data_IF_646360035315
#
_entry.id   IF_646360035315
#
_cell.length_a   1.000
_cell.length_b   1.000
_cell.length_c   1.000
_cell.angle_alpha   90.00
_cell.angle_beta   90.00
_cell.angle_gamma   90.00
#
_symmetry.space_group_name_H-M   'P 1'
#
loop_
_entity.id
_entity.type
_entity.pdbx_description
1 polymer ?
#
# COMPACT_ATOMS: atom_id res chain seq x y z
N UNK A 1 -1.22 -27.31 1.22
CA UNK A 1 -1.32 -27.40 2.52
C UNK A 1 -2.32 -26.23 3.00
N UNK A 2 -1.30 -25.20 2.12
CA UNK A 2 -2.28 -23.64 2.82
C UNK A 2 -3.33 -23.18 1.95
N UNK A 3 -3.95 -24.01 0.72
CA UNK A 3 -5.20 -23.95 0.01
C UNK A 3 -5.85 -24.62 1.16
N UNK A 4 -5.70 -26.05 1.62
CA UNK A 4 -6.63 -26.77 2.43
C UNK A 4 -6.63 -26.22 4.13
N UNK A 5 -6.26 -25.33 4.45
CA UNK A 5 -6.17 -24.29 5.36
C UNK A 5 -7.47 -23.08 5.28
N UNK A 6 -6.99 -22.96 4.20
CA UNK A 6 -7.94 -21.79 3.92
C UNK A 6 -9.67 -22.14 3.45
N UNK A 7 -9.29 -23.77 3.07
CA UNK A 7 -11.05 -24.38 3.32
C UNK A 7 -11.05 -24.59 4.42
N UNK A 8 -10.85 -24.91 5.56
CA UNK A 8 -11.17 -25.23 6.28
C UNK A 8 -11.22 -24.25 7.73
N UNK A 9 -10.83 -22.69 7.14
CA UNK A 9 -11.01 -21.31 7.67
C UNK A 9 -12.40 -20.91 7.62
N UNK A 10 -12.37 -21.06 6.22
CA UNK A 10 -13.85 -20.78 5.36
C UNK A 10 -15.51 -21.82 5.55
N UNK A 11 -14.62 -22.99 5.96
CA UNK A 11 -15.77 -23.82 6.44
C UNK A 11 -16.07 -23.73 7.68
N UNK A 12 -15.03 -22.97 8.66
CA UNK A 12 -15.24 -23.09 9.97
C UNK A 12 -15.97 -21.63 10.39
N UNK A 13 -16.06 -20.51 9.61
CA UNK A 13 -16.53 -19.01 9.37
C UNK A 13 -18.01 -19.46 9.00
N UNK A 14 -18.19 -20.17 8.24
CA UNK A 14 -19.47 -20.69 7.52
C UNK A 14 -20.38 -21.19 8.57
N UNK A 15 -19.77 -22.18 9.40
CA UNK A 15 -20.31 -23.03 10.89
C UNK A 15 -21.22 -22.05 11.96
N UNK A 16 -20.19 -21.36 12.29
CA UNK A 16 -20.26 -20.15 12.94
C UNK A 16 -20.79 -19.29 12.58
N UNK A 17 -21.63 -19.18 11.63
CA UNK A 17 -22.23 -18.37 11.53
C UNK A 17 -24.00 -18.22 12.17
N UNK A 18 -23.94 -17.18 13.07
CA UNK A 18 -25.05 -17.44 14.20
C UNK A 18 -26.61 -17.30 13.18
N UNK A 19 -27.51 -18.73 13.43
CA UNK A 19 -28.27 -18.68 13.74
C UNK A 19 -29.55 -17.43 13.42
N UNK A 20 -30.13 -17.27 12.45
CA UNK A 20 -31.08 -16.20 11.85
C UNK A 20 -31.75 -15.62 13.05
N UNK A 21 -31.60 -14.49 13.95
CA UNK A 21 -32.92 -13.85 14.66
C UNK A 21 -31.91 -12.37 14.72
N UNK A 22 -32.52 -11.12 14.36
CA UNK A 22 -32.63 -9.93 14.17
C UNK A 22 -31.54 -9.48 12.93
N UNK A 23 -32.38 -8.36 12.44
CA UNK A 23 -31.65 -8.37 10.50
C UNK A 23 -29.93 -7.69 11.51
N UNK A 24 -29.32 -8.01 10.73
CA UNK A 24 -27.88 -7.42 10.97
C UNK A 24 -28.29 -6.15 10.34
N UNK A 25 -28.47 -5.31 11.29
CA UNK A 25 -28.23 -3.64 11.22
C UNK A 25 -27.24 -3.25 10.85
N UNK A 26 -26.88 -3.16 9.29
CA UNK A 26 -25.95 -2.78 8.48
C UNK A 26 -25.45 -1.34 9.13
N UNK A 27 -24.15 -1.35 9.33
CA UNK A 27 -23.25 -0.89 10.39
C UNK A 27 -23.15 0.72 9.54
N UNK A 28 -23.57 1.81 9.90
CA UNK A 28 -23.62 3.35 9.19
C UNK A 28 -22.07 3.27 8.92
N UNK A 29 -21.32 3.35 9.66
CA UNK A 29 -20.09 3.40 9.56
C UNK A 29 -19.43 2.14 10.44
N UNK A 30 -17.82 2.33 9.72
CA UNK A 30 -17.23 0.76 9.98
C UNK A 30 -15.93 1.41 10.31
N UNK A 31 -15.15 1.62 11.14
CA UNK A 31 -14.06 1.97 11.63
C UNK A 31 -13.53 1.08 12.01
N UNK A 32 -12.11 0.48 10.97
CA UNK A 32 -11.11 -0.30 11.16
C UNK A 32 -9.82 0.23 11.71
N UNK A 33 -9.21 0.14 12.89
CA UNK A 33 -8.28 0.69 13.47
C UNK A 33 -7.08 -0.09 13.67
N UNK A 34 -5.74 0.31 12.75
CA UNK A 34 -4.48 -0.07 12.97
C UNK A 34 -3.76 0.39 13.31
N UNK A 35 -2.24 0.02 14.11
CA UNK A 35 -1.57 0.31 14.70
C UNK A 35 -0.32 0.54 13.78
N UNK A 36 0.55 1.50 13.14
CA UNK A 36 1.65 1.43 12.51
C UNK A 36 2.72 0.50 13.33
N UNK A 37 3.56 -0.26 12.71
CA UNK A 37 4.73 -0.94 13.21
C UNK A 37 6.10 -0.08 12.62
N UNK A 38 7.33 -0.47 13.06
CA UNK A 38 8.38 -0.14 12.34
C UNK A 38 8.19 -0.28 10.79
N UNK A 39 8.13 1.01 10.23
CA UNK A 39 7.98 1.33 8.86
C UNK A 39 9.92 1.19 8.52
N UNK A 40 9.79 0.19 7.22
CA UNK A 40 11.19 0.17 6.39
C UNK A 40 11.02 0.81 5.42
N UNK A 41 11.98 2.03 5.01
CA UNK A 41 11.68 2.66 3.99
C UNK A 41 12.14 1.99 2.76
N UNK A 42 11.62 1.39 1.47
CA UNK A 42 12.10 0.83 0.53
C UNK A 42 12.51 -0.97 0.46
N UNK A 43 12.26 -1.17 1.55
CA UNK A 43 12.46 -2.88 1.32
C UNK A 43 10.82 -3.71 1.19
N UNK A 44 10.67 -4.00 -0.13
CA UNK A 44 9.56 -4.32 -0.38
C UNK A 44 9.61 -6.22 0.40
N UNK A 45 8.72 -6.52 0.85
CA UNK A 45 8.55 -7.68 1.18
C UNK A 45 8.62 -8.80 0.67
N UNK A 46 9.25 -10.16 0.38
CA UNK A 46 9.48 -11.25 -0.17
C UNK A 46 8.17 -11.75 -0.48
N UNK A 47 6.97 -11.21 -1.25
CA UNK A 47 5.72 -11.65 -1.18
C UNK A 47 5.16 -12.56 -2.48
N UNK A 48 4.55 -13.31 -2.10
CA UNK A 48 4.52 -14.34 -3.25
C UNK A 48 4.07 -14.03 -4.96
N UNK A 49 4.18 -12.38 -4.99
CA UNK A 49 3.96 -11.97 -6.41
C UNK A 49 5.48 -11.33 -6.94
N UNK A 50 6.65 -11.55 -5.94
CA UNK A 50 7.67 -11.27 -6.46
C UNK A 50 8.46 -12.51 -7.19
N UNK A 51 8.24 -13.46 -6.50
CA UNK A 51 9.02 -14.53 -7.58
C UNK A 51 8.39 -15.23 -9.00
N UNK A 52 7.13 -14.69 -9.56
CA UNK A 52 6.57 -15.02 -10.53
C UNK A 52 7.36 -14.44 -11.61
N UNK A 53 7.94 -12.93 -11.36
CA UNK A 53 8.96 -12.47 -12.63
C UNK A 53 10.11 -12.79 -12.81
N UNK A 54 10.88 -13.68 -11.42
CA UNK A 54 11.75 -14.35 -12.13
C UNK A 54 11.78 -15.35 -12.88
N UNK A 55 10.58 -16.40 -12.56
CA UNK A 55 10.34 -17.53 -13.19
C UNK A 55 9.68 -17.39 -14.56
N UNK A 56 9.05 -15.95 -14.77
CA UNK A 56 8.80 -16.06 -16.31
C UNK A 56 10.23 -15.85 -17.12
N UNK A 57 11.05 -14.51 -16.31
CA UNK A 57 11.92 -14.08 -17.11
C UNK A 57 12.84 -15.37 -17.49
N UNK A 58 12.91 -17.08 -16.38
CA UNK A 58 13.59 -18.08 -17.28
C UNK A 58 12.79 -18.53 -18.00
N UNK A 59 11.31 -18.66 -17.92
CA UNK A 59 10.38 -19.72 -18.95
C UNK A 59 11.07 -18.73 -20.43
N UNK A 60 10.79 -17.53 -20.50
CA UNK A 60 10.96 -16.74 -21.59
C UNK A 60 12.53 -16.67 -22.01
N UNK A 61 14.10 -17.28 -21.34
CA UNK A 61 14.94 -17.54 -21.92
C UNK A 61 14.90 -18.78 -22.48
N UNK A 62 14.05 -20.06 -21.89
CA UNK A 62 14.16 -21.26 -22.31
C UNK A 62 13.36 -21.36 -23.29
N UNK A 63 12.53 -20.69 -23.93
CA UNK A 63 11.80 -20.93 -25.19
C UNK A 63 12.30 -19.77 -26.35
N UNK A 64 13.19 -18.76 -26.17
CA UNK A 64 14.20 -18.12 -27.06
C UNK A 64 15.52 -18.88 -26.83
N UNK A 65 15.75 -20.14 -26.45
CA UNK A 65 16.58 -20.96 -26.51
C UNK A 65 16.63 -21.70 -27.69
N UNK A 66 15.17 -22.21 -27.81
CA UNK A 66 14.81 -23.49 -28.55
C UNK A 66 15.36 -22.72 -30.17
N UNK A 67 14.89 -21.42 -30.79
CA UNK A 67 15.50 -20.75 -32.24
C UNK A 67 16.67 -21.01 -32.29
N UNK A 68 17.15 -20.56 -31.69
CA UNK A 68 18.86 -20.47 -31.63
C UNK A 68 19.42 -22.02 -31.57
N UNK A 69 19.01 -23.31 -31.19
CA UNK A 69 19.14 -24.44 -30.63
C UNK A 69 19.02 -25.67 -32.45
N UNK A 70 17.62 -24.95 -32.72
CA UNK A 70 17.22 -25.77 -33.71
C UNK A 70 17.27 -24.82 -35.18
N UNK A 71 17.23 -23.48 -35.53
CA UNK A 71 17.01 -23.29 -36.63
C UNK A 71 18.35 -22.36 -36.73
N UNK A 72 19.31 -22.06 -35.65
CA UNK A 72 20.33 -21.23 -35.77
C UNK A 72 20.48 -20.01 -35.49
N UNK A 73 19.12 -19.37 -35.07
CA UNK A 73 18.40 -18.24 -35.47
C UNK A 73 18.91 -17.49 -34.02
N UNK A 74 20.20 -16.65 -34.25
CA UNK A 74 20.68 -16.07 -32.16
C UNK A 74 19.79 -14.82 -32.36
N UNK A 75 18.82 -14.38 -32.89
CA UNK A 75 18.07 -12.87 -33.10
C UNK A 75 17.21 -13.02 -31.94
N UNK A 76 16.27 -13.70 -31.82
CA UNK A 76 15.04 -14.12 -30.75
C UNK A 76 15.96 -14.02 -29.75
N UNK A 77 16.80 -14.72 -29.36
CA UNK A 77 17.70 -15.24 -28.08
C UNK A 77 18.34 -13.68 -27.61
N UNK A 78 19.06 -13.23 -28.41
CA UNK A 78 19.91 -11.77 -28.05
C UNK A 78 18.62 -11.33 -27.67
N UNK A 79 17.67 -10.69 -28.39
CA UNK A 79 16.61 -9.73 -28.41
C UNK A 79 15.72 -9.95 -27.05
N UNK A 80 15.46 -11.12 -26.15
CA UNK A 80 15.17 -11.65 -25.38
C UNK A 80 16.33 -11.66 -24.08
N UNK A 81 17.11 -11.71 -23.93
CA UNK A 81 18.04 -11.24 -23.24
C UNK A 81 18.19 -9.90 -23.14
N UNK A 82 18.38 -9.09 -23.78
CA UNK A 82 19.07 -7.56 -23.86
C UNK A 82 17.62 -7.11 -23.43
N UNK A 83 16.52 -7.46 -23.85
CA UNK A 83 15.19 -6.95 -23.01
C UNK A 83 14.66 -6.91 -21.85
N UNK A 84 15.35 -8.34 -21.53
CA UNK A 84 15.37 -8.99 -19.79
C UNK A 84 15.94 -7.98 -18.82
N UNK A 85 17.62 -7.49 -19.49
CA UNK A 85 18.30 -6.96 -18.82
C UNK A 85 18.26 -5.59 -19.01
N UNK A 86 17.29 -5.30 -19.93
CA UNK A 86 16.88 -3.61 -20.41
C UNK A 86 15.76 -3.87 -19.43
N UNK A 87 15.10 -4.66 -18.94
CA UNK A 87 13.52 -4.47 -18.08
C UNK A 87 14.45 -4.20 -16.35
N UNK A 88 15.27 -5.05 -15.94
CA UNK A 88 15.59 -5.04 -14.72
C UNK A 88 16.95 -3.81 -14.35
N UNK A 89 17.32 -3.51 -15.27
CA UNK A 89 18.06 -2.02 -15.84
C UNK A 89 16.93 -0.44 -15.23
N UNK A 90 15.67 -0.99 -15.51
CA UNK A 90 14.43 -0.19 -15.73
C UNK A 90 14.33 -0.10 -14.47
N UNK A 91 14.11 -1.70 -13.75
CA UNK A 91 12.87 -1.57 -12.86
C UNK A 91 13.91 -1.33 -11.73
N UNK A 92 15.26 -1.18 -11.95
CA UNK A 92 16.35 -1.34 -10.63
C UNK A 92 17.11 0.24 -10.35
N UNK A 93 16.11 1.54 -11.24
CA UNK A 93 16.72 2.67 -11.09
C UNK A 93 16.32 2.95 -9.76
N UNK A 94 17.23 3.72 -8.70
CA UNK A 94 16.79 4.16 -7.27
C UNK A 94 16.08 5.42 -7.15
N UNK A 95 16.22 5.46 -8.86
CA UNK A 95 15.14 6.86 -8.51
C UNK A 95 13.35 6.65 -8.23
N UNK A 96 13.16 5.08 -8.11
CA UNK A 96 11.72 5.01 -8.43
C UNK A 96 11.54 5.14 -6.87
N UNK A 97 12.85 4.14 -6.04
CA UNK A 97 12.13 3.92 -4.71
C UNK A 97 12.56 5.36 -4.01
N UNK A 98 13.34 6.60 -4.55
CA UNK A 98 12.86 8.00 -4.01
C UNK A 98 11.65 8.48 -4.14
N UNK A 99 10.99 8.46 -5.44
CA UNK A 99 9.60 9.08 -5.66
C UNK A 99 8.62 8.14 -5.37
N UNK A 100 8.55 6.94 -5.13
CA UNK A 100 7.59 6.01 -4.27
C UNK A 100 7.50 6.30 -2.86
N UNK A 101 8.47 6.48 -2.39
CA UNK A 101 8.58 6.47 -0.95
C UNK A 101 9.53 7.97 -0.22
N UNK A 102 8.98 8.99 -0.96
CA UNK A 102 9.36 10.37 -0.17
C UNK A 102 8.55 10.55 0.46
N UNK A 103 8.44 9.84 1.46
CA UNK A 103 7.86 10.10 2.83
C UNK A 103 8.94 10.44 3.91
N UNK A 104 8.12 11.47 4.88
CA UNK A 104 9.21 11.02 6.02
C UNK A 104 8.61 9.53 6.93
N UNK A 105 9.94 9.63 7.18
CA UNK A 105 9.62 7.79 8.45
C UNK A 105 9.34 8.30 9.97
N UNK A 106 9.22 7.47 10.59
CA UNK A 106 8.89 7.63 12.18
C UNK A 106 7.62 9.01 12.73
N UNK A 107 6.46 9.20 11.82
CA UNK A 107 5.64 10.00 12.22
C UNK A 107 4.84 9.45 12.82
N UNK A 108 4.45 10.44 13.85
CA UNK A 108 3.51 10.28 15.13
C UNK A 108 1.92 10.79 14.66
N UNK A 109 1.76 10.88 13.78
CA UNK A 109 0.82 11.49 13.21
C UNK A 109 -0.58 10.16 13.37
N UNK A 110 -1.75 10.15 13.24
CA UNK A 110 -2.66 9.32 13.10
C UNK A 110 -3.39 9.75 11.97
N UNK A 111 -3.68 8.90 10.95
CA UNK A 111 -4.36 9.04 9.69
C UNK A 111 -5.39 8.39 9.54
N UNK A 112 -6.57 9.18 8.72
CA UNK A 112 -7.56 7.91 8.36
C UNK A 112 -7.63 8.32 6.86
N UNK A 113 -7.86 7.19 7.05
CA UNK A 113 -7.87 7.14 5.02
C UNK A 113 -9.37 6.35 4.98
N UNK A 114 -10.21 7.01 4.06
CA UNK A 114 -11.77 7.00 3.10
C UNK A 114 -11.67 6.90 2.21
N UNK A 115 -12.78 5.89 1.77
CA UNK A 115 -12.94 6.02 0.03
C UNK A 115 -13.33 6.98 -0.57
N UNK A 116 -14.15 7.72 0.52
CA UNK A 116 -14.99 8.81 -0.08
C UNK A 116 -16.01 9.50 0.57
N UNK A 117 -16.64 10.67 0.41
CA UNK A 117 -17.73 11.02 1.51
C UNK A 117 -18.78 10.06 1.43
N UNK A 118 -19.54 9.67 2.40
CA UNK A 118 -20.48 8.70 2.56
C UNK A 118 -20.17 6.89 2.25
N UNK A 119 -18.63 6.69 2.45
CA UNK A 119 -17.98 5.65 2.35
C UNK A 119 -18.58 4.77 3.65
N UNK A 120 -19.24 3.56 4.31
CA UNK A 120 -19.08 2.90 5.29
C UNK A 120 -18.00 2.34 5.66
N UNK A 121 -16.76 2.36 5.20
CA UNK A 121 -15.61 1.71 5.81
C UNK A 121 -14.68 3.21 5.78
N UNK A 122 -14.05 3.67 6.98
CA UNK A 122 -13.19 4.18 7.52
C UNK A 122 -11.64 3.34 7.96
N UNK A 123 -10.67 3.62 7.39
CA UNK A 123 -9.07 2.69 7.77
C UNK A 123 -8.55 4.09 8.81
N UNK A 124 -8.53 3.90 10.41
CA UNK A 124 -8.05 4.60 11.35
C UNK A 124 -6.34 4.11 11.61
N UNK A 125 -5.33 4.77 10.83
CA UNK A 125 -3.91 4.12 11.65
C UNK A 125 -3.26 5.21 12.49
N UNK A 126 -2.90 4.56 13.64
CA UNK A 126 -1.92 5.13 14.70
C UNK A 126 -0.76 5.07 14.14
N UNK A 127 0.10 6.53 14.24
CA UNK A 127 1.20 6.49 14.42
C UNK A 127 2.59 6.17 14.91
N UNK A 128 1.86 6.83 16.32
CA UNK A 128 3.00 6.15 17.44
C UNK A 128 4.45 6.45 17.18
N UNK A 129 5.42 6.96 16.63
CA UNK A 129 6.37 7.35 15.81
C UNK A 129 6.92 6.44 15.19
N UNK A 130 6.24 5.34 14.48
CA UNK A 130 6.80 4.52 13.47
C UNK A 130 6.62 4.44 12.36
N UNK A 131 5.18 4.94 12.08
CA UNK A 131 4.87 4.63 10.46
C UNK A 131 5.50 6.10 9.52
N UNK A 132 4.85 5.30 8.57
CA UNK A 132 5.29 6.94 7.76
C UNK A 132 4.29 8.17 7.67
N UNK A 133 4.56 9.11 7.30
CA UNK A 133 3.88 10.08 6.99
C UNK A 133 2.95 9.97 5.42
N UNK A 134 2.21 9.63 5.77
CA UNK A 134 1.14 9.02 4.47
C UNK A 134 0.88 10.77 3.60
N UNK A 135 0.52 11.71 4.51
CA UNK A 135 -0.19 12.91 4.08
C UNK A 135 0.99 13.60 3.05
N UNK A 136 2.41 13.53 3.56
CA UNK A 136 3.58 13.35 2.45
C UNK A 136 3.86 12.36 1.68
N UNK A 137 3.83 11.55 1.85
CA UNK A 137 3.60 10.68 0.68
C UNK A 137 2.54 10.81 -0.30
N UNK A 138 1.28 11.46 0.11
CA UNK A 138 0.11 11.84 -0.76
C UNK A 138 0.32 12.87 -1.69
N UNK A 139 0.98 13.57 -0.97
CA UNK A 139 1.09 15.29 -1.50
C UNK A 139 2.62 15.10 -2.29
N UNK A 140 2.79 14.02 -2.37
CA UNK A 140 4.36 14.56 -3.60
C UNK A 140 5.35 15.44 -3.42
N UNK A 141 5.09 15.79 -2.33
CA UNK A 141 6.15 16.66 -1.80
C UNK A 141 7.13 17.15 -2.55
N UNK A 142 7.96 18.15 -3.21
CA UNK A 142 8.68 18.48 -3.87
C UNK A 142 10.15 18.69 -3.60
N UNK A 143 10.96 18.08 -4.20
CA UNK A 143 12.23 18.61 -4.61
C UNK A 143 13.35 19.02 -4.09
N UNK A 144 13.99 19.02 -2.79
CA UNK A 144 15.35 19.17 -2.13
C UNK A 144 16.10 18.03 -2.00
N UNK A 145 15.92 17.06 -1.95
CA UNK A 145 17.23 15.77 -1.79
C UNK A 145 17.09 14.39 -2.84
N UNK A 146 16.96 15.26 -4.40
CA UNK A 146 17.52 13.95 -5.05
C UNK A 146 18.61 14.10 -5.21
N UNK A 147 19.42 12.99 -5.32
CA UNK A 147 20.80 12.86 -5.64
C UNK A 147 21.74 13.61 -6.80
N UNK A 148 21.03 12.98 -8.33
CA UNK A 148 21.38 13.75 -9.10
C UNK A 148 20.37 14.16 -10.16
N UNK A 149 19.21 14.90 -10.54
CA UNK A 149 18.28 15.00 -11.47
C UNK A 149 18.71 14.87 -12.41
N UNK A 150 20.02 15.29 -13.23
CA UNK A 150 20.75 15.02 -14.18
C UNK A 150 21.64 14.25 -14.39
N UNK A 151 21.52 12.94 -14.12
CA UNK A 151 22.26 11.79 -14.22
C UNK A 151 20.73 10.60 -14.45
N UNK A 152 19.80 11.23 -13.62
CA UNK A 152 18.77 10.23 -13.53
C UNK A 152 17.92 10.91 -14.88
N UNK A 153 17.84 11.67 -15.31
CA UNK A 153 16.99 12.19 -16.69
C UNK A 153 18.06 11.53 -17.66
N UNK A 154 19.52 11.39 -17.56
CA UNK A 154 20.66 11.18 -19.27
C UNK A 154 20.04 9.56 -18.78
N UNK A 155 20.10 8.78 -17.58
CA UNK A 155 20.01 7.44 -17.88
C UNK A 155 18.49 7.43 -18.46
N UNK A 156 17.37 7.95 -18.17
CA UNK A 156 15.97 7.48 -18.44
C UNK A 156 16.35 7.69 -19.92
N UNK A 157 17.25 8.70 -20.27
CA UNK A 157 16.97 9.41 -21.94
C UNK A 157 17.56 7.65 -23.08
N UNK A 158 18.85 7.43 -22.41
CA UNK A 158 20.10 6.15 -23.06
C UNK A 158 18.63 5.30 -22.99
N UNK A 159 18.37 4.78 -21.77
CA UNK A 159 17.42 3.87 -21.82
C UNK A 159 16.13 3.75 -22.48
N UNK A 160 15.36 4.90 -23.02
CA UNK A 160 14.39 4.80 -23.68
C UNK A 160 15.20 4.80 -25.28
N UNK A 161 16.16 5.02 -25.63
CA UNK A 161 17.10 4.95 -27.03
C UNK A 161 16.98 3.68 -27.31
N UNK A 162 17.64 3.14 -25.79
CA UNK A 162 18.37 1.80 -25.68
C UNK A 162 16.65 0.87 -26.42
N UNK A 163 16.01 1.21 -25.50
CA UNK A 163 14.45 0.80 -25.39
C UNK A 163 13.96 0.81 -27.37
N UNK A 164 13.71 1.87 -27.92
CA UNK A 164 13.49 1.95 -28.97
C UNK A 164 14.70 1.16 -30.15
N UNK A 165 16.01 1.63 -30.17
CA UNK A 165 16.67 0.41 -30.54
C UNK A 165 16.06 -1.04 -30.48
N UNK A 166 16.03 -1.89 -29.58
CA UNK A 166 15.41 -3.15 -29.43
C UNK A 166 14.55 -3.57 -30.16
N UNK A 167 13.57 -2.33 -30.25
CA UNK A 167 11.80 -2.21 -30.95
C UNK A 167 12.01 -2.43 -32.29
N UNK A 168 13.07 -1.94 -32.64
CA UNK A 168 13.51 -1.77 -34.32
C UNK A 168 14.54 -2.79 -34.93
N UNK A 169 15.23 -3.62 -34.30
CA UNK A 169 15.99 -5.01 -34.53
C UNK A 169 14.86 -5.65 -34.04
N UNK A 170 13.86 -5.71 -32.96
CA UNK A 170 12.90 -7.14 -32.62
C UNK A 170 12.15 -7.03 -34.17
N UNK A 171 11.62 -5.69 -34.50
CA UNK A 171 10.51 -5.61 -36.13
C UNK A 171 11.60 -6.11 -37.35
N UNK A 172 12.53 -6.15 -36.82
CA UNK A 172 13.66 -6.33 -38.60
C UNK A 172 13.70 -8.11 -39.05
N UNK A 173 13.45 -8.65 -37.81
CA UNK A 173 13.65 -10.52 -37.78
C UNK A 173 11.71 -10.75 -38.59
N UNK A 174 12.65 -11.22 -39.40
CA UNK A 174 11.94 -11.52 -40.25
C UNK A 174 11.65 -13.25 -40.18
N UNK A 175 12.21 -13.94 -40.06
CA UNK A 175 12.42 -15.61 -39.45
C UNK A 175 11.92 -15.59 -38.31
N UNK A 176 10.83 -17.13 -37.86
CA UNK A 176 10.34 -17.50 -36.63
C UNK A 176 9.38 -16.61 -35.80
N UNK A 177 9.39 -14.98 -36.24
CA UNK A 177 9.01 -14.27 -35.43
C UNK A 177 7.61 -14.34 -34.41
N UNK A 178 7.35 -15.68 -34.61
CA UNK A 178 5.75 -16.50 -33.74
C UNK A 178 6.67 -16.18 -32.15
N UNK A 179 7.74 -16.71 -32.52
CA UNK A 179 8.99 -17.43 -30.72
C UNK A 179 8.64 -16.03 -29.84
N UNK A 180 8.84 -14.96 -30.69
CA UNK A 180 9.39 -13.53 -30.09
C UNK A 180 7.77 -13.17 -29.77
N UNK A 181 6.21 -13.05 -30.88
CA UNK A 181 5.05 -12.89 -30.14
C UNK A 181 4.94 -13.66 -28.99
N UNK A 182 5.45 -15.26 -28.34
CA UNK A 182 4.75 -15.99 -27.40
C UNK A 182 5.70 -15.44 -26.12
N UNK A 183 7.09 -15.00 -26.41
CA UNK A 183 7.83 -14.55 -25.23
C UNK A 183 7.09 -13.07 -25.00
N UNK A 184 6.87 -12.13 -25.73
CA UNK A 184 6.35 -11.04 -25.16
C UNK A 184 4.98 -11.09 -24.80
N UNK A 185 4.36 -11.95 -25.44
CA UNK A 185 2.88 -11.92 -24.99
C UNK A 185 2.73 -13.08 -23.47
N UNK A 186 4.08 -13.76 -23.38
CA UNK A 186 3.82 -14.24 -21.88
C UNK A 186 4.16 -13.37 -20.90
N UNK A 187 5.34 -12.12 -21.22
CA UNK A 187 5.81 -10.97 -20.52
C UNK A 187 4.33 -10.14 -20.08
N UNK A 188 4.10 -9.81 -21.33
CA UNK A 188 2.42 -8.83 -21.14
C UNK A 188 1.52 -9.58 -20.07
N UNK A 189 1.27 -10.85 -20.46
CA UNK A 189 0.27 -11.47 -19.57
C UNK A 189 0.59 -11.33 -18.04
N UNK A 190 2.08 -11.87 -17.74
CA UNK A 190 2.97 -11.58 -16.35
C UNK A 190 2.28 -10.10 -15.90
N UNK A 191 2.69 -8.85 -16.49
CA UNK A 191 2.78 -7.87 -16.26
C UNK A 191 1.33 -7.63 -15.77
N UNK A 192 0.12 -7.75 -16.30
CA UNK A 192 -1.56 -7.38 -16.26
C UNK A 192 -1.34 -8.51 -14.81
N UNK A 193 -1.32 -9.88 -14.67
CA UNK A 193 -1.51 -10.46 -13.30
C UNK A 193 -0.82 -9.88 -12.14
N UNK A 194 0.51 -9.48 -12.15
CA UNK A 194 1.27 -9.02 -11.40
C UNK A 194 0.29 -7.10 -11.28
N UNK A 195 0.06 -6.92 -11.72
CA UNK A 195 -0.90 -5.47 -11.75
C UNK A 195 -2.44 -5.73 -11.09
N UNK A 196 -2.99 -6.83 -11.99
CA UNK A 196 -4.21 -7.14 -11.17
C UNK A 196 -4.26 -7.51 -9.62
N UNK A 197 -3.17 -8.38 -9.11
CA UNK A 197 -2.95 -8.79 -8.12
C UNK A 197 -3.51 -7.89 -6.50
N UNK A 198 -4.08 -7.85 -5.81
CA UNK A 198 -4.16 -7.03 -4.16
C UNK A 198 -2.69 -7.57 -3.36
N UNK A 199 -2.39 -6.69 -2.98
CA UNK A 199 -0.78 -6.58 -2.16
C UNK A 199 -1.61 -5.91 -1.10
N UNK A 200 -0.62 -6.69 0.27
CA UNK A 200 -0.70 -6.09 1.39
C UNK A 200 -0.10 -4.95 1.93
N UNK A 201 -0.36 -4.28 2.97
CA UNK A 201 0.31 -2.95 3.53
C UNK A 201 2.04 -3.29 3.10
N UNK A 202 1.85 -4.72 4.17
CA UNK A 202 3.23 -4.98 4.54
C UNK A 202 3.77 -5.17 3.26
N UNK A 203 3.60 -6.03 2.10
CA UNK A 203 4.24 -6.19 0.92
C UNK A 203 5.23 -4.47 0.63
N UNK A 204 4.66 -3.32 0.85
CA UNK A 204 4.64 -2.13 0.51
C UNK A 204 5.79 -1.71 1.61
N UNK A 205 6.25 -2.53 2.30
CA UNK A 205 6.63 -1.54 3.50
C UNK A 205 6.28 -1.00 4.78
N UNK A 206 4.94 -0.89 4.81
CA UNK A 206 4.23 -0.50 5.56
C UNK A 206 3.27 -1.74 6.79
N UNK A 207 4.13 -2.38 7.25
CA UNK A 207 3.46 -3.27 8.60
C UNK A 207 2.06 -2.43 9.57
N UNK A 208 1.42 -3.30 8.71
CA UNK A 208 0.47 -2.42 9.86
C UNK A 208 -0.40 -4.21 11.13
N UNK A 209 -0.24 -3.18 12.28
CA UNK A 209 -1.08 -4.47 12.95
C UNK A 209 -2.13 -4.05 13.57
N UNK A 210 -3.19 -4.95 13.27
CA UNK A 210 -4.84 -4.50 13.49
C UNK A 210 -5.20 -5.10 15.05
N UNK A 211 -6.03 -3.49 15.45
CA UNK A 211 -5.84 -3.02 16.43
C UNK A 211 -7.04 -4.10 16.75
N UNK A 212 -8.27 -3.55 16.35
CA UNK A 212 -9.97 -3.88 16.62
C UNK A 212 -10.67 -2.93 15.35
N UNK A 213 -12.04 -3.43 15.27
CA UNK A 213 -13.20 -2.58 14.92
C UNK A 213 -14.26 -2.25 14.88
N UNK A 214 -14.56 -0.78 14.98
CA UNK A 214 -15.51 0.10 15.45
C UNK A 214 -16.26 0.25 15.11
N UNK A 215 -18.13 -0.32 15.04
CA UNK A 215 -18.75 0.19 14.35
C UNK A 215 -20.32 -0.03 14.58
N UNK A 216 -21.32 0.80 14.63
CA UNK A 216 -22.62 1.10 14.87
C UNK A 216 -23.61 1.21 13.71
N UNK A 217 -24.77 1.24 14.46
CA UNK A 217 -26.09 1.51 13.33
C UNK A 217 -26.30 2.80 13.05
N UNK A 218 -25.90 3.88 13.43
CA UNK A 218 -25.67 4.92 13.16
C UNK A 218 -24.33 5.71 13.26
N UNK A 219 -23.91 6.65 11.96
CA UNK A 219 -22.57 6.82 11.90
C UNK A 219 -22.15 7.58 12.53
N UNK A 220 -22.89 8.95 13.49
CA UNK A 220 -22.56 9.38 14.99
C UNK A 220 -21.92 8.80 16.04
N UNK A 221 -22.95 7.78 16.13
CA UNK A 221 -23.00 6.71 17.79
C UNK A 221 -21.28 6.24 17.48
N UNK A 222 -20.88 6.04 15.90
CA UNK A 222 -19.92 5.16 15.84
C UNK A 222 -18.63 6.50 15.98
N UNK A 223 -18.46 7.54 15.09
CA UNK A 223 -17.74 8.94 15.63
C UNK A 223 -17.50 8.78 17.18
N UNK A 224 -18.53 9.17 17.81
CA UNK A 224 -18.69 9.14 19.45
C UNK A 224 -17.86 8.03 19.85
N UNK A 225 -18.22 6.43 19.63
CA UNK A 225 -17.41 5.90 20.19
C UNK A 225 -15.62 5.76 19.36
N UNK A 226 -15.35 5.94 18.34
CA UNK A 226 -14.05 6.51 18.12
C UNK A 226 -13.52 7.53 19.28
N UNK A 227 -14.06 8.88 19.31
CA UNK A 227 -13.53 9.35 19.90
C UNK A 227 -13.38 9.60 21.44
N UNK A 228 -13.94 8.37 21.88
CA UNK A 228 -13.77 8.21 23.69
C UNK A 228 -12.50 7.13 23.76
N UNK A 229 -12.13 6.45 22.37
CA UNK A 229 -11.12 5.71 22.72
C UNK A 229 -9.63 5.76 21.73
N UNK A 230 -9.63 6.89 20.83
CA UNK A 230 -8.97 7.35 20.30
C UNK A 230 -9.25 9.28 20.13
N UNK A 231 -8.76 10.10 21.45
CA UNK A 231 -9.08 11.12 21.16
C UNK A 231 -8.63 11.90 19.81
N UNK A 232 -9.69 13.06 19.34
CA UNK A 232 -9.57 13.83 18.30
C UNK A 232 -9.34 13.25 16.71
N UNK A 233 -9.86 11.86 16.89
CA UNK A 233 -9.57 10.66 15.67
C UNK A 233 -11.46 10.69 15.20
N UNK A 234 -12.05 10.98 15.85
CA UNK A 234 -13.53 10.73 15.72
C UNK A 234 -14.15 12.27 15.00
N UNK A 235 -13.60 13.11 16.03
CA UNK A 235 -13.91 14.65 15.51
C UNK A 235 -13.75 15.08 14.52
N UNK A 236 -12.48 14.70 13.95
CA UNK A 236 -11.68 15.11 12.51
C UNK A 236 -12.77 14.17 11.26
N UNK A 237 -12.91 13.18 12.01
CA UNK A 237 -14.36 12.62 10.81
C UNK A 237 -15.40 12.78 10.75
N UNK A 238 -15.94 13.86 11.12
CA UNK A 238 -17.00 14.78 11.47
C UNK A 238 -17.33 14.96 10.41
N UNK A 239 -16.56 16.38 10.26
CA UNK A 239 -16.45 16.79 8.87
C UNK A 239 -16.10 16.15 7.03
N UNK A 240 -15.80 14.82 7.48
CA UNK A 240 -16.27 13.95 6.26
C UNK A 240 -17.10 13.45 5.58
N UNK A 241 -18.01 12.95 6.91
CA UNK A 241 -19.15 12.32 7.18
C UNK A 241 -20.94 13.41 7.18
N UNK A 242 -20.57 14.30 7.77
CA UNK A 242 -21.00 15.26 7.91
C UNK A 242 -21.30 16.50 6.98
N UNK A 243 -20.89 16.97 5.93
CA UNK A 243 -20.44 18.07 5.35
C UNK A 243 -21.58 19.05 5.09
N UNK A 244 -21.05 19.93 6.06
CA UNK A 244 -22.50 21.52 6.15
C UNK A 244 -22.32 21.49 7.62
N UNK A 245 -21.86 20.69 8.49
CA UNK A 245 -21.60 21.30 10.37
C UNK A 245 -23.15 20.81 10.89
N UNK A 246 -24.14 20.63 10.54
CA UNK A 246 -25.34 20.56 10.88
C UNK A 246 -25.92 19.14 12.18
N UNK A 247 -24.88 19.57 13.27
CA UNK A 247 -25.07 18.89 13.92
C UNK A 247 -26.07 19.68 14.82
N UNK A 248 -27.07 18.63 15.81
CA UNK A 248 -27.90 18.55 16.51
C UNK A 248 -27.52 19.30 17.87
N UNK A 249 -28.14 20.22 18.78
CA UNK A 249 -27.89 20.45 19.88
C UNK A 249 -27.14 19.78 20.78
N UNK A 250 -27.54 18.50 21.13
CA UNK A 250 -27.56 17.33 21.63
C UNK A 250 -26.17 16.83 21.16
N UNK A 251 -25.95 16.74 19.88
CA UNK A 251 -24.76 16.11 19.42
C UNK A 251 -23.64 17.34 19.74
N UNK A 252 -23.79 18.49 19.66
CA UNK A 252 -22.70 19.65 20.03
C UNK A 252 -22.30 19.26 21.59
N UNK A 253 -22.91 19.40 21.79
CA UNK A 253 -23.26 19.35 23.67
C UNK A 253 -21.95 18.19 24.35
N UNK A 254 -22.31 17.12 23.78
CA UNK A 254 -21.83 15.86 23.28
C UNK A 254 -20.58 15.60 22.90
N UNK A 255 -20.47 16.38 21.68
CA UNK A 255 -18.76 16.61 20.96
C UNK A 255 -17.63 17.35 22.08
N UNK A 256 -18.41 18.70 22.94
CA UNK A 256 -17.71 19.61 23.82
C UNK A 256 -17.24 18.72 24.86
N UNK A 257 -17.95 18.00 25.20
CA UNK A 257 -17.83 17.21 26.64
C UNK A 257 -16.57 16.01 26.66
N UNK A 258 -16.79 15.59 25.18
CA UNK A 258 -15.72 14.66 24.59
C UNK A 258 -14.66 15.44 24.30
N UNK A 259 -14.27 16.36 23.45
CA UNK A 259 -13.23 17.56 24.10
C UNK A 259 -12.37 17.67 25.32
N UNK A 260 -13.37 18.21 26.06
CA UNK A 260 -13.01 18.30 27.82
C UNK A 260 -12.16 17.12 28.21
N UNK A 261 -13.19 16.22 27.43
CA UNK A 261 -12.45 14.49 28.50
C UNK A 261 -10.77 14.57 27.62
N UNK A 262 -10.79 14.84 26.47
CA UNK A 262 -9.74 14.83 25.80
C UNK A 262 -8.45 15.56 25.92
N UNK A 263 -8.83 16.92 26.42
CA UNK A 263 -8.09 18.04 26.72
C UNK A 263 -7.53 17.73 28.28
N UNK A 264 -8.08 17.36 29.11
CA UNK A 264 -7.79 17.19 30.75
C UNK A 264 -6.65 15.93 30.29
N UNK A 265 -7.50 14.50 29.63
CA UNK A 265 -6.21 13.05 29.45
C UNK A 265 -5.44 13.59 29.19
N UNK A 266 -5.25 14.70 28.17
CA UNK A 266 -3.36 15.25 27.52
C UNK A 266 -2.80 15.65 28.63
N UNK A 267 -3.53 16.86 29.35
CA UNK A 267 -2.79 17.31 30.22
C UNK A 267 -2.47 16.66 31.57
N UNK A 268 -3.33 15.42 32.08
CA UNK A 268 -2.41 14.23 33.25
C UNK A 268 -1.75 13.40 32.22
N UNK A 269 -1.49 13.01 31.01
CA UNK A 269 -0.81 12.59 30.65
C UNK A 269 1.10 13.65 30.69
N UNK A 270 1.09 14.85 30.29
CA UNK A 270 2.38 15.64 30.00
C UNK A 270 2.60 14.95 31.37
N UNK A 271 1.79 15.42 32.37
CA UNK A 271 2.03 16.37 33.94
C UNK A 271 3.04 15.04 34.29
N UNK A 272 2.24 13.39 34.25
CA UNK A 272 3.00 12.43 34.16
C UNK A 272 4.13 12.46 33.92
N UNK A 273 4.33 12.53 32.48
CA UNK A 273 5.52 12.33 31.72
C UNK A 273 6.59 13.44 32.18
N UNK A 274 6.42 14.39 32.39
CA UNK A 274 7.39 15.06 33.38
C UNK A 274 7.76 14.85 34.79
N UNK A 275 7.14 14.44 34.73
CA UNK A 275 7.19 13.58 36.60
C UNK A 275 7.87 12.23 36.84
N UNK A 276 7.89 11.78 36.02
CA UNK A 276 8.42 10.62 35.85
C UNK A 276 10.29 10.63 35.08
N UNK A 277 10.23 12.02 33.76
CA UNK A 277 11.68 12.42 33.63
C UNK A 277 12.12 13.14 34.93
N UNK A 278 11.83 13.91 35.84
CA UNK A 278 12.29 14.78 36.48
C UNK A 278 12.93 13.17 38.14
N UNK A 279 12.33 11.92 38.03
CA UNK A 279 12.53 11.06 38.97
C UNK A 279 13.48 10.49 38.37
N UNK A 280 13.86 10.23 36.89
CA UNK A 280 14.62 9.22 36.36
C UNK A 280 16.39 10.01 35.90
N UNK A 281 16.46 11.25 36.31
CA UNK A 281 17.28 12.48 36.12
C UNK A 281 18.11 12.84 36.99
N UNK A 282 17.96 12.03 37.90
CA UNK A 282 18.31 12.14 39.32
C UNK A 282 18.89 11.07 39.63
#
# INVERSE_FOLDING_TARGET
MKELKYELLREKAIRNKPESSNSVKKAGLCISVYEAEEAKVGTSGHDFVYWPGICTSIIQLVIAAIPYGLFGDWGIFLITVVGIILSFVTGSLPQWREEKWACRGKSDKDMILTRGNGSQHAILILGKGKGFDLETLATGRDRTSFSNPKATRISLVILAALWVLLLITAAGIKENTWFLLAIGGLGLAENAFVAGTMRTPSAYGMSLSFVEVIGKPKVMDSLFEVEKKYPHAGLSMVGIFFPGGKLRQDEKEKWDALKKNAEEREKDAKESYKTRTEQNGS
#
